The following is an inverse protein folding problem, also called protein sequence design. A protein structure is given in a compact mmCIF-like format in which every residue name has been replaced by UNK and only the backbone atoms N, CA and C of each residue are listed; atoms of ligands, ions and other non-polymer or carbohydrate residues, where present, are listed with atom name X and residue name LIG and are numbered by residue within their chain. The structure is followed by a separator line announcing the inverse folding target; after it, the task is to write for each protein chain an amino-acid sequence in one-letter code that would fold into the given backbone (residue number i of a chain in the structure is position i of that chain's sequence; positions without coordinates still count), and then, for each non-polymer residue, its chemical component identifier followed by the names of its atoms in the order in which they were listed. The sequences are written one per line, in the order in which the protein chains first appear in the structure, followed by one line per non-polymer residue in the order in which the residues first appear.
data_IF_820472324071
#
_entry.id   IF_820472324071
#
_cell.length_a   1.000
_cell.length_b   1.000
_cell.length_c   1.000
_cell.angle_alpha   90.00
_cell.angle_beta   90.00
_cell.angle_gamma   90.00
#
_symmetry.space_group_name_H-M   'P 1'
#
loop_
_entity.id
_entity.type
_entity.pdbx_description
1 polymer ?
#
# COMPACT_ATOMS: atom_id res chain seq x y z
N UNK A 1 22.75 1.76 7.33
CA UNK A 1 23.00 3.77 6.38
C UNK A 1 21.43 4.22 7.54
N UNK A 2 21.49 5.17 7.61
CA UNK A 2 20.43 6.07 7.71
C UNK A 2 19.68 6.50 6.47
N UNK A 3 18.22 5.67 7.51
CA UNK A 3 17.07 6.31 6.10
C UNK A 3 16.16 7.38 6.67
N UNK A 4 15.50 8.53 5.36
CA UNK A 4 14.74 9.09 5.59
C UNK A 4 13.55 8.27 6.57
N UNK A 5 13.07 8.92 7.54
CA UNK A 5 11.97 8.71 7.95
C UNK A 5 10.71 9.58 7.76
N UNK A 6 10.00 9.30 7.07
CA UNK A 6 8.53 10.12 7.35
C UNK A 6 7.71 10.09 8.11
N UNK A 7 6.98 9.60 9.08
CA UNK A 7 6.32 9.39 9.75
C UNK A 7 5.91 8.34 10.74
N UNK A 8 5.61 7.83 11.98
CA UNK A 8 5.42 6.95 12.79
C UNK A 8 4.88 7.07 13.80
N UNK A 9 4.91 6.33 14.91
CA UNK A 9 4.42 5.94 16.31
C UNK A 9 5.48 5.30 17.39
N UNK A 10 4.95 4.59 17.77
CA UNK A 10 5.79 4.32 18.99
C UNK A 10 6.36 2.50 18.47
N UNK A 11 5.33 2.20 17.84
CA UNK A 11 5.66 0.98 17.14
C UNK A 11 5.95 0.73 15.57
N UNK A 12 5.69 1.45 14.74
CA UNK A 12 5.97 1.76 13.40
C UNK A 12 6.76 2.75 12.70
N UNK A 13 7.10 2.88 11.78
CA UNK A 13 7.79 3.92 11.18
C UNK A 13 7.68 3.89 9.69
N UNK A 14 7.08 4.56 8.87
CA UNK A 14 7.03 4.75 7.43
C UNK A 14 8.47 5.14 7.08
N UNK A 15 8.75 4.79 6.31
CA UNK A 15 10.31 5.29 5.74
C UNK A 15 10.97 5.04 4.46
N UNK A 16 11.67 5.57 3.91
CA UNK A 16 12.08 5.49 2.47
C UNK A 16 12.59 3.73 2.25
N UNK A 17 12.53 3.22 1.42
CA UNK A 17 13.09 2.39 0.84
C UNK A 17 14.40 2.34 0.21
N UNK A 18 15.48 1.73 0.91
CA UNK A 18 16.94 1.68 0.18
C UNK A 18 17.20 0.41 -0.60
N UNK A 19 18.64 0.14 -0.92
CA UNK A 19 18.41 -0.99 -2.08
C UNK A 19 18.74 -2.43 -1.23
N UNK A 20 19.22 -2.55 0.03
CA UNK A 20 19.23 -3.41 1.00
C UNK A 20 17.52 -3.85 1.31
N UNK A 21 16.62 -3.52 0.62
CA UNK A 21 15.25 -3.19 0.91
C UNK A 21 14.76 -4.73 -0.30
N UNK A 22 15.58 -4.65 -1.37
CA UNK A 22 15.49 -5.15 -2.45
C UNK A 22 15.04 -6.94 -2.36
N UNK A 23 15.51 -7.58 -1.70
CA UNK A 23 15.19 -8.42 -1.56
C UNK A 23 14.16 -9.02 -1.14
N UNK A 24 13.77 -8.69 0.12
CA UNK A 24 12.86 -8.89 0.69
C UNK A 24 11.60 -8.59 -0.17
N UNK A 25 12.07 -6.99 -0.26
CA UNK A 25 10.58 -6.24 -1.24
C UNK A 25 10.06 -7.36 -2.67
N UNK A 26 11.06 -8.13 -2.89
CA UNK A 26 11.04 -8.52 -4.30
C UNK A 26 10.47 -10.11 -3.51
N UNK A 27 10.74 -10.75 -2.83
CA UNK A 27 10.39 -11.85 -2.03
C UNK A 27 8.66 -11.86 -1.77
N UNK A 28 8.21 -10.45 -1.44
CA UNK A 28 7.16 -10.08 -1.30
C UNK A 28 6.04 -9.68 -2.28
N UNK A 29 6.69 -9.17 -3.52
CA UNK A 29 6.31 -8.61 -4.51
C UNK A 29 5.48 -10.27 -5.33
N UNK A 30 6.11 -11.57 -5.10
CA UNK A 30 5.77 -12.63 -5.27
C UNK A 30 5.19 -13.70 -4.91
N UNK A 31 4.34 -13.29 -3.36
CA UNK A 31 3.73 -13.97 -2.54
C UNK A 31 2.51 -13.90 -3.35
N UNK A 32 1.85 -15.54 -3.53
CA UNK A 32 0.70 -16.08 -4.39
C UNK A 32 -0.40 -14.79 -3.62
N UNK A 33 -0.92 -14.40 -2.17
CA UNK A 33 -1.43 -13.94 -1.81
C UNK A 33 -1.35 -12.23 -2.46
N UNK A 34 0.22 -11.41 -2.29
CA UNK A 34 0.08 -10.50 -2.62
C UNK A 34 0.05 -10.22 -4.47
N UNK A 35 0.22 -11.24 -5.55
CA UNK A 35 0.19 -11.56 -6.82
C UNK A 35 -1.57 -11.64 -7.04
N UNK A 36 -2.52 -11.93 -6.55
CA UNK A 36 -3.41 -12.40 -6.72
C UNK A 36 -4.58 -10.96 -6.09
N UNK A 37 -4.59 -10.71 -4.88
CA UNK A 37 -4.98 -9.47 -4.16
C UNK A 37 -4.84 -8.30 -5.07
N UNK A 38 -3.74 -8.15 -6.01
CA UNK A 38 -3.21 -7.10 -6.63
C UNK A 38 -3.74 -7.44 -8.31
N UNK A 39 -3.99 -8.36 -8.80
CA UNK A 39 -3.98 -8.72 -9.98
C UNK A 39 -3.02 -8.59 -10.72
N UNK A 40 -2.17 -9.02 -10.44
CA UNK A 40 -0.46 -8.59 -11.52
C UNK A 40 -0.30 -9.45 -12.31
N UNK A 41 0.32 -9.23 -13.56
CA UNK A 41 0.72 -10.31 -14.71
C UNK A 41 1.74 -11.03 -14.45
N UNK A 42 2.80 -10.33 -13.62
CA UNK A 42 4.01 -11.23 -13.81
C UNK A 42 4.58 -11.06 -12.39
N UNK A 43 5.92 -12.49 -12.62
CA UNK A 43 6.87 -12.67 -11.92
C UNK A 43 7.96 -11.90 -12.94
N UNK A 44 8.39 -10.85 -12.08
CA UNK A 44 9.75 -10.10 -13.04
C UNK A 44 10.76 -11.27 -12.03
N UNK A 45 11.67 -10.94 -12.73
CA UNK A 45 12.83 -11.99 -11.99
C UNK A 45 13.80 -10.82 -11.01
N UNK A 46 14.33 -11.01 -10.27
CA UNK A 46 15.14 -9.90 -9.38
C UNK A 46 15.99 -8.82 -10.13
N UNK A 47 16.15 -9.11 -11.24
CA UNK A 47 16.97 -8.16 -11.89
C UNK A 47 16.40 -7.21 -12.32
N UNK A 48 15.33 -7.80 -13.35
CA UNK A 48 14.11 -7.11 -13.59
C UNK A 48 13.50 -6.15 -12.71
N UNK A 49 13.08 -7.03 -11.36
CA UNK A 49 12.45 -5.75 -10.29
C UNK A 49 13.13 -4.88 -9.77
N UNK A 50 14.57 -5.24 -9.49
CA UNK A 50 15.78 -4.19 -9.33
C UNK A 50 15.79 -3.20 -10.04
N UNK A 51 15.89 -3.48 -11.53
CA UNK A 51 16.00 -2.08 -12.23
C UNK A 51 14.78 -1.27 -12.64
N UNK A 52 13.68 -1.63 -12.48
CA UNK A 52 12.37 -1.24 -12.21
C UNK A 52 12.12 -0.22 -11.36
N UNK A 53 12.04 -1.07 -10.03
CA UNK A 53 11.68 -0.14 -8.61
C UNK A 53 13.43 0.03 -7.97
N UNK A 54 14.42 0.52 -8.84
CA UNK A 54 15.85 1.21 -8.17
C UNK A 54 15.65 2.90 -8.26
N UNK A 55 14.43 2.94 -8.38
CA UNK A 55 13.87 4.84 -8.85
C UNK A 55 12.16 5.10 -7.65
N UNK A 56 12.16 4.30 -7.17
CA UNK A 56 10.98 4.23 -6.52
C UNK A 56 10.06 5.56 -6.50
N UNK A 57 10.92 6.83 -6.39
CA UNK A 57 10.76 8.15 -6.20
C UNK A 57 10.43 8.99 -7.07
N UNK A 58 10.56 8.12 -8.41
CA UNK A 58 10.16 8.52 -10.20
C UNK A 58 9.19 7.25 -11.05
N UNK A 59 8.75 6.79 -10.75
CA UNK A 59 7.93 5.48 -11.22
C UNK A 59 6.25 6.23 -11.58
N UNK A 60 6.09 6.24 -12.88
CA UNK A 60 4.91 6.55 -13.68
C UNK A 60 3.48 6.22 -12.81
N UNK A 61 4.21 4.72 -11.77
CA UNK A 61 2.95 4.42 -10.92
C UNK A 61 2.69 4.37 -9.94
N UNK A 62 3.64 5.51 -8.71
CA UNK A 62 3.89 5.37 -7.75
C UNK A 62 4.18 7.49 -7.25
N UNK A 63 3.06 8.02 -6.71
CA UNK A 63 3.59 9.42 -6.58
C UNK A 63 4.38 9.18 -5.35
N UNK A 64 4.04 8.56 -4.15
CA UNK A 64 4.82 8.42 -3.35
C UNK A 64 4.70 6.75 -2.37
N UNK A 65 6.13 6.03 -2.30
CA UNK A 65 6.30 5.03 -1.64
C UNK A 65 7.07 4.93 -0.48
N UNK A 66 6.82 4.05 0.42
CA UNK A 66 7.58 3.87 1.84
C UNK A 66 7.40 2.15 2.06
N UNK A 67 8.68 1.55 3.11
CA UNK A 67 8.60 1.28 3.31
C UNK A 67 8.00 1.00 5.17
N UNK A 68 7.49 0.21 5.44
CA UNK A 68 7.20 -0.17 6.84
C UNK A 68 7.85 -0.53 7.90
N UNK A 69 8.21 0.07 8.57
CA UNK A 69 9.31 -0.53 10.14
C UNK A 69 8.89 -0.75 11.49
N UNK A 70 9.33 -2.28 11.46
CA UNK A 70 8.68 -2.20 13.01
C UNK A 70 10.11 -1.64 13.95
N UNK A 71 9.96 -0.48 14.76
CA UNK A 71 10.75 -0.19 15.80
C UNK A 71 11.13 -1.04 16.76
N UNK A 72 11.05 -1.61 17.00
CA UNK A 72 11.63 -2.81 18.72
C UNK A 72 12.62 -3.85 17.82
N UNK A 73 13.16 -4.22 16.15
CA UNK A 73 14.00 -4.74 15.45
C UNK A 73 14.82 -3.61 14.37
N UNK A 74 13.66 -2.87 14.07
CA UNK A 74 14.23 -2.31 12.90
C UNK A 74 14.06 -3.49 11.27
N UNK A 75 12.95 -4.25 11.94
CA UNK A 75 13.05 -5.03 10.33
C UNK A 75 11.59 -4.31 9.60
N UNK A 76 11.91 -4.45 8.65
CA UNK A 76 10.68 -3.97 7.37
C UNK A 76 9.69 -5.31 7.14
N UNK A 77 8.74 -5.03 7.65
CA UNK A 77 7.68 -5.67 7.33
C UNK A 77 6.78 -5.61 6.34
N UNK A 78 6.36 -4.78 5.46
CA UNK A 78 5.94 -4.22 4.48
C UNK A 78 5.81 -3.11 3.88
N UNK A 79 5.18 -2.57 2.43
CA UNK A 79 5.42 -1.33 1.99
C UNK A 79 3.93 -0.75 1.91
N UNK A 80 4.37 0.74 1.70
CA UNK A 80 2.88 1.20 1.38
C UNK A 80 3.41 2.34 0.49
N UNK A 81 1.87 2.39 -0.21
CA UNK A 81 2.09 3.67 -1.47
C UNK A 81 1.29 4.70 -2.02
N UNK A 82 1.00 5.35 -2.63
CA UNK A 82 0.06 6.23 -3.09
C UNK A 82 0.38 6.00 -4.97
N UNK A 83 -0.81 6.00 -5.39
CA UNK A 83 -0.83 5.82 -6.65
C UNK A 83 -0.54 7.37 -7.60
N UNK A 84 -0.04 7.37 -8.75
CA UNK A 84 0.12 8.69 -9.46
C UNK A 84 -0.95 8.86 -10.26
N UNK A 85 -1.91 9.15 -10.37
CA UNK A 85 -3.22 9.37 -10.73
C UNK A 85 -4.07 9.93 -9.56
N UNK A 86 -5.46 8.61 -10.17
CA UNK A 86 -6.34 9.17 -8.60
C UNK A 86 -4.93 8.43 -7.21
N UNK A 87 -5.48 9.29 -6.20
CA UNK A 87 -4.30 8.92 -5.02
C UNK A 87 -4.99 8.07 -4.06
N UNK A 88 -4.85 6.88 -4.74
CA UNK A 88 -5.04 5.85 -4.29
C UNK A 88 -3.99 4.79 -3.00
N UNK A 89 -4.43 4.78 -1.74
CA UNK A 89 -3.59 4.42 -1.14
C UNK A 89 -3.24 2.96 -0.64
N UNK A 90 -2.36 1.89 -1.29
CA UNK A 90 -1.91 0.66 -1.43
C UNK A 90 -1.34 0.15 0.19
N UNK A 91 -1.29 -1.04 0.25
CA UNK A 91 -0.66 -1.42 1.43
C UNK A 91 -0.12 -3.21 1.46
N UNK A 92 1.10 -3.55 1.73
CA UNK A 92 1.14 -5.02 1.75
C UNK A 92 1.89 -5.37 3.26
N UNK A 93 1.60 -6.09 3.68
CA UNK A 93 2.07 -6.40 4.94
C UNK A 93 2.64 -7.91 4.75
N UNK A 94 4.25 -8.15 4.39
CA UNK A 94 4.71 -9.39 4.46
C UNK A 94 3.87 -10.63 5.19
N UNK A 95 3.83 -11.46 4.75
CA UNK A 95 3.05 -13.32 5.06
C UNK A 95 3.24 -13.54 6.21
N UNK A 96 4.52 -13.05 7.03
CA UNK A 96 4.78 -13.76 8.90
C UNK A 96 4.59 -12.60 9.28
N UNK A 97 4.61 -11.16 9.19
CA UNK A 97 3.88 -10.08 9.92
C UNK A 97 2.86 -9.26 9.88
N UNK A 98 1.76 -10.88 8.97
CA UNK A 98 -0.09 -10.23 9.06
C UNK A 98 -0.58 -11.02 10.57
N UNK A 99 -1.89 -10.27 10.58
CA UNK A 99 -2.50 -10.90 11.71
C UNK A 99 -2.51 -10.31 13.13
N UNK A 100 -1.43 -9.38 13.19
CA UNK A 100 -0.95 -8.52 14.26
C UNK A 100 -1.06 -7.34 14.28
N UNK A 101 -2.21 -6.80 13.74
CA UNK A 101 -2.74 -5.36 13.52
C UNK A 101 -1.49 -4.17 12.79
N UNK A 102 -0.44 -4.76 12.40
CA UNK A 102 0.61 -4.03 11.70
C UNK A 102 -0.48 -2.84 10.68
N UNK A 103 -1.10 -3.63 9.39
CA UNK A 103 -1.88 -3.45 8.46
C UNK A 103 -2.53 -1.96 8.66
N UNK A 104 -3.37 -2.39 9.86
CA UNK A 104 -4.55 -0.87 10.11
C UNK A 104 -3.18 0.50 10.74
N UNK A 105 -2.50 0.15 11.60
CA UNK A 105 -1.54 1.06 12.05
C UNK A 105 -0.92 1.19 11.21
N UNK A 106 -0.26 1.17 10.37
CA UNK A 106 0.79 1.94 9.25
C UNK A 106 -0.04 2.20 8.02
N UNK A 107 -1.32 1.86 7.72
CA UNK A 107 -2.18 2.19 6.86
C UNK A 107 -2.86 3.78 7.32
N UNK A 108 -3.18 4.15 8.33
CA UNK A 108 -3.61 5.34 9.60
C UNK A 108 -1.97 6.25 9.23
N UNK A 109 -0.76 5.97 9.51
CA UNK A 109 -0.23 6.17 9.57
C UNK A 109 0.37 7.08 8.07
N UNK A 110 -0.32 6.25 7.47
CA UNK A 110 -0.19 6.77 5.66
C UNK A 110 -1.02 7.86 5.42
N UNK A 111 -2.46 7.64 5.46
CA UNK A 111 -3.27 8.31 5.61
C UNK A 111 -3.05 9.79 6.59
N UNK A 112 -2.41 9.69 7.26
CA UNK A 112 -1.71 10.85 8.47
C UNK A 112 -0.73 11.66 7.11
N UNK A 113 0.08 10.52 6.87
CA UNK A 113 1.32 11.56 6.15
C UNK A 113 0.41 12.16 4.72
N UNK A 114 -0.27 11.38 3.85
CA UNK A 114 -0.87 12.15 2.81
C UNK A 114 -1.77 13.43 2.81
N UNK A 115 -2.52 13.59 4.50
CA UNK A 115 -3.33 14.76 4.51
C UNK A 115 -2.30 15.89 5.27
N UNK A 116 -1.56 14.95 5.96
CA UNK A 116 -0.58 16.45 7.15
C UNK A 116 0.64 16.67 6.17
N UNK A 117 1.39 15.93 5.27
CA UNK A 117 2.62 16.22 4.20
C UNK A 117 2.20 16.33 2.99
N UNK A 118 1.69 15.62 2.55
CA UNK A 118 1.09 15.65 1.34
C UNK A 118 0.34 16.21 0.76
N UNK A 119 -0.60 16.88 1.77
CA UNK A 119 -1.76 18.04 1.98
C UNK A 119 -2.77 17.89 0.71
N UNK A 120 -3.00 16.29 0.55
CA UNK A 120 -3.91 16.18 -0.59
C UNK A 120 -5.33 16.54 0.41
N UNK A 121 -6.33 16.21 -0.36
CA UNK A 121 -8.00 16.69 0.30
C UNK A 121 -8.90 15.55 0.28
N UNK A 122 -8.62 14.19 -0.51
CA UNK A 122 -9.00 13.26 -0.67
C UNK A 122 -8.22 12.19 -0.91
N UNK A 123 -8.36 10.72 -0.42
CA UNK A 123 -7.69 9.90 -0.69
C UNK A 123 -8.52 8.24 -0.73
N UNK A 124 -8.18 7.60 -1.60
CA UNK A 124 -8.44 6.52 -2.44
C UNK A 124 -8.52 5.51 -1.68
N UNK A 125 -8.97 4.23 -1.24
CA UNK A 125 -8.49 2.64 -1.26
C UNK A 125 -9.03 1.81 -2.02
N UNK A 126 -8.68 0.69 -2.59
CA UNK A 126 -9.48 -0.55 -3.09
C UNK A 126 -9.29 -1.71 -2.61
N UNK A 127 -10.53 -2.51 -3.25
CA UNK A 127 -10.08 -4.26 -2.85
C UNK A 127 -10.55 -4.80 -3.55
N UNK A 128 -10.69 -6.22 -3.97
CA UNK A 128 -11.57 -7.03 -4.49
C UNK A 128 -12.71 -7.42 -3.24
N UNK A 129 -14.22 -7.95 -4.16
CA UNK A 129 -15.20 -7.57 -2.97
C UNK A 129 -14.85 -8.70 -1.97
N UNK A 130 -14.33 -9.64 -2.50
CA UNK A 130 -14.06 -11.19 -1.50
C UNK A 130 -12.87 -11.03 -0.57
N UNK A 131 -11.97 -9.80 -0.60
CA UNK A 131 -10.75 -9.74 0.25
C UNK A 131 -11.47 -8.49 1.33
N UNK A 132 -11.88 -9.94 2.30
CA UNK A 132 -12.71 -9.18 3.22
C UNK A 132 -11.97 -8.49 4.91
N UNK A 133 -10.61 -9.08 4.67
CA UNK A 133 -9.48 -8.22 5.27
C UNK A 133 -9.03 -7.26 5.04
N UNK A 134 -9.06 -6.92 3.60
CA UNK A 134 -8.52 -5.19 3.80
C UNK A 134 -9.55 -4.81 3.48
N UNK A 135 -10.77 -4.99 3.19
CA UNK A 135 -12.13 -4.03 3.26
C UNK A 135 -12.17 -3.92 4.72
N UNK A 136 -12.34 -4.81 5.61
CA UNK A 136 -12.20 -4.43 7.43
C UNK A 136 -11.39 -3.46 7.49
N UNK A 137 -9.80 -3.92 7.39
CA UNK A 137 -9.15 -2.63 7.46
C UNK A 137 -9.02 -1.20 6.93
N UNK A 138 -9.63 -0.79 5.80
CA UNK A 138 -10.01 0.52 4.93
C UNK A 138 -11.11 0.70 5.88
N UNK A 139 -12.20 0.32 6.17
CA UNK A 139 -13.24 1.00 6.73
C UNK A 139 -13.04 1.42 8.58
N UNK A 140 -12.10 0.78 8.90
CA UNK A 140 -11.50 0.61 10.29
C UNK A 140 -10.93 2.08 10.48
N UNK A 141 -10.08 2.01 9.01
CA UNK A 141 -9.15 3.71 8.85
C UNK A 141 -10.16 4.76 8.64
N UNK A 142 -11.51 4.23 8.69
CA UNK A 142 -12.21 5.36 8.50
C UNK A 142 -12.89 5.89 6.97
N UNK A 143 -12.17 4.74 6.25
CA UNK A 143 -12.65 5.65 4.82
C UNK A 143 -14.01 4.69 4.56
N UNK A 144 -15.01 5.38 3.93
CA UNK A 144 -16.63 5.54 3.82
C UNK A 144 -16.38 4.68 2.25
N UNK A 145 -17.38 3.66 1.72
CA UNK A 145 -17.91 2.77 0.59
C UNK A 145 -18.05 4.47 -0.56
N UNK A 146 -17.89 4.12 -1.76
CA UNK A 146 -17.92 4.64 -3.30
C UNK A 146 -18.35 4.23 -4.38
N UNK A 147 -19.60 3.69 -4.56
CA UNK A 147 -19.83 2.88 -5.19
C UNK A 147 -19.76 3.12 -6.88
N UNK A 148 -19.93 4.53 -6.71
CA UNK A 148 -19.39 5.21 -7.90
C UNK A 148 -17.69 5.19 -8.65
N UNK A 149 -16.95 4.78 -7.82
CA UNK A 149 -15.90 4.42 -8.13
C UNK A 149 -15.57 3.01 -8.14
N UNK A 150 -16.37 2.31 -8.34
CA UNK A 150 -16.17 0.67 -8.14
C UNK A 150 -16.06 0.12 -10.01
N UNK A 151 -15.17 -0.52 -10.10
CA UNK A 151 -14.34 -0.82 -11.28
C UNK A 151 -14.72 -2.82 -11.35
N UNK A 152 -15.23 -3.10 -11.85
CA UNK A 152 -14.94 -4.40 -12.87
C UNK A 152 -13.56 -4.99 -13.40
N UNK A 153 -13.07 -5.26 -13.49
CA UNK A 153 -11.95 -6.31 -13.40
C UNK A 153 -11.28 -7.48 -13.83
N UNK A 154 -10.96 -7.82 -15.06
CA UNK A 154 -10.85 -9.23 -15.33
C UNK A 154 -9.56 -9.52 -14.51
N UNK A 155 -9.73 -10.56 -13.85
CA UNK A 155 -8.91 -11.72 -13.14
C UNK A 155 -7.97 -11.96 -13.78
N UNK A 156 -6.49 -11.81 -13.96
CA UNK A 156 -5.58 -12.45 -14.98
C UNK A 156 -5.48 -14.45 -14.44
N UNK A 157 -5.83 -14.42 -13.73
CA UNK A 157 -5.27 -15.91 -13.01
C UNK A 157 -6.78 -16.93 -13.47
N UNK A 158 -7.91 -16.35 -13.26
CA UNK A 158 -9.21 -17.07 -13.00
C UNK A 158 -10.26 -16.77 -14.49
N UNK A 159 -9.88 -15.34 -15.21
CA UNK A 159 -10.55 -15.13 -16.46
C UNK A 159 -12.06 -14.33 -15.87
N UNK A 160 -11.91 -14.91 -14.87
CA UNK A 160 -13.31 -13.86 -14.39
C UNK A 160 -13.29 -12.78 -14.63
N UNK A 161 -14.72 -12.06 -14.00
CA UNK A 161 -14.88 -10.95 -14.16
C UNK A 161 -14.69 -10.63 -12.35
N UNK A 162 -13.78 -9.76 -11.63
CA UNK A 162 -14.17 -9.30 -10.30
C UNK A 162 -14.39 -8.38 -9.87
N UNK A 163 -15.42 -7.44 -8.83
CA UNK A 163 -15.90 -6.56 -8.70
C UNK A 163 -14.44 -5.75 -7.69
N UNK A 164 -14.01 -4.71 -8.12
CA UNK A 164 -12.84 -4.17 -6.76
C UNK A 164 -13.77 -3.08 -6.68
N UNK A 165 -14.00 -2.50 -5.04
CA UNK A 165 -14.85 -1.97 -4.79
C UNK A 165 -13.84 -0.48 -4.05
N UNK A 166 -14.39 0.40 -4.38
CA UNK A 166 -13.81 1.67 -4.04
C UNK A 166 -14.14 2.47 -2.45
N UNK A 167 -13.06 2.53 -1.70
CA UNK A 167 -13.46 3.24 -0.85
C UNK A 167 -12.69 4.81 -0.33
N UNK A 168 -13.37 6.22 0.18
CA UNK A 168 -13.02 7.07 0.26
C UNK A 168 -12.52 8.15 1.32
N UNK A 169 -11.60 8.62 1.78
CA UNK A 169 -11.64 9.47 3.10
C UNK A 169 -11.17 10.72 2.73
N UNK A 170 -11.86 11.64 3.34
CA UNK A 170 -11.86 13.40 3.20
C UNK A 170 -10.98 13.76 4.08
N UNK A 171 -9.91 14.76 3.83
CA UNK A 171 -9.26 15.67 5.04
C UNK A 171 -10.23 16.17 5.63
N UNK A 172 -10.41 15.59 7.18
CA UNK A 172 -11.08 16.61 7.82
C UNK A 172 -10.49 18.21 8.44
N UNK A 173 -9.04 18.25 7.80
CA UNK A 173 -8.75 19.23 8.44
C UNK A 173 -9.26 20.42 7.91
N UNK A 174 -9.79 20.51 6.21
CA UNK A 174 -9.87 21.08 5.25
C UNK A 174 -11.16 22.13 5.54
N UNK A 175 -11.00 23.16 5.56
CA UNK A 175 -12.43 24.25 5.42
C UNK A 175 -13.36 23.91 4.39
N UNK A 176 -14.40 23.39 4.21
CA UNK A 176 -15.80 23.59 3.22
C UNK A 176 -15.73 24.72 2.42
#
# INVERSE_FOLDING_TARGET
MDRKKYIGNDTLCLAESIEADNEILYESWNEHETIWGYNWQIPYSFDEYSAKFKNDSNSDIWSWGAVIMRLEDNAVIGRIGLSAGLPDLTITIFKTHRNQQYGTMAFLLGVRYCFEVLRLDKIHAGCFEDNTASRKMIERCGFKRNPEGDETENHIFTGEDRLQLDFVIENPCRPK
#
